data_IF_999295707434
#
_entry.id   IF_999295707434
#
_cell.length_a   1.000
_cell.length_b   1.000
_cell.length_c   1.000
_cell.angle_alpha   90.00
_cell.angle_beta   90.00
_cell.angle_gamma   90.00
#
_symmetry.space_group_name_H-M   'P 1'
#
loop_
_entity.id
_entity.type
_entity.pdbx_description
1 polymer ?
#
# COMPACT_ATOMS: atom_id res chain seq x y z
N UNK A 1 10.28 -44.47 -72.21
CA UNK A 1 8.48 -44.08 -72.22
C UNK A 1 8.07 -43.63 -71.14
N UNK A 2 7.72 -42.03 -71.03
CA UNK A 2 7.25 -41.30 -69.49
C UNK A 2 5.93 -41.35 -69.16
N UNK A 3 5.65 -42.17 -68.14
CA UNK A 3 3.91 -41.84 -68.24
C UNK A 3 3.77 -41.13 -66.81
N UNK A 4 2.68 -40.13 -66.91
CA UNK A 4 2.32 -39.00 -66.01
C UNK A 4 1.19 -39.47 -65.94
N UNK A 5 0.74 -39.52 -64.15
CA UNK A 5 -0.70 -39.52 -63.35
C UNK A 5 -0.54 -38.26 -62.97
N UNK A 6 -1.61 -37.72 -63.85
CA UNK A 6 -2.83 -36.24 -62.92
C UNK A 6 -3.66 -36.64 -61.70
N UNK A 7 -2.88 -36.06 -60.68
CA UNK A 7 -4.23 -36.45 -59.54
C UNK A 7 -5.01 -35.40 -59.69
N UNK A 8 -6.53 -35.65 -59.57
CA UNK A 8 -7.52 -34.75 -59.51
C UNK A 8 -7.80 -34.10 -58.22
N UNK A 9 -7.12 -33.15 -57.36
CA UNK A 9 -7.54 -32.44 -56.83
C UNK A 9 -8.64 -31.88 -56.05
N UNK A 10 -9.60 -31.34 -56.75
CA UNK A 10 -10.43 -30.80 -57.06
C UNK A 10 -11.92 -30.93 -55.76
N UNK A 11 -11.74 -32.41 -55.83
CA UNK A 11 -12.90 -33.06 -54.65
C UNK A 11 -12.94 -32.53 -53.16
N UNK A 12 -11.66 -32.47 -52.62
CA UNK A 12 -11.62 -32.51 -51.24
C UNK A 12 -11.01 -30.67 -51.00
N UNK A 13 -10.69 -30.19 -52.01
CA UNK A 13 -10.61 -28.75 -52.04
C UNK A 13 -11.65 -27.85 -51.50
N UNK A 14 -13.26 -27.64 -51.78
CA UNK A 14 -14.24 -27.52 -50.59
C UNK A 14 -14.16 -28.03 -49.30
N UNK A 15 -14.20 -29.05 -49.02
CA UNK A 15 -13.73 -29.61 -48.07
C UNK A 15 -13.19 -28.75 -47.30
N UNK A 16 -11.63 -28.63 -47.44
CA UNK A 16 -10.75 -28.13 -46.70
C UNK A 16 -10.94 -26.29 -46.32
N UNK A 17 -11.73 -26.05 -47.24
CA UNK A 17 -12.10 -24.40 -47.13
C UNK A 17 -13.24 -24.52 -46.11
N UNK A 18 -13.87 -25.16 -46.35
CA UNK A 18 -14.81 -25.45 -45.16
C UNK A 18 -14.44 -25.43 -43.59
N UNK A 19 -13.64 -26.83 -43.43
CA UNK A 19 -12.99 -26.63 -42.26
C UNK A 19 -11.92 -25.85 -41.78
N UNK A 20 -11.42 -24.86 -42.61
CA UNK A 20 -10.57 -24.15 -42.53
C UNK A 20 -11.52 -22.62 -42.17
N UNK A 21 -12.64 -22.54 -42.32
CA UNK A 21 -13.77 -20.96 -42.01
C UNK A 21 -15.15 -22.21 -40.85
N UNK A 22 -14.86 -22.99 -40.63
CA UNK A 22 -15.53 -23.80 -39.15
C UNK A 22 -14.22 -23.45 -38.17
N UNK A 23 -12.48 -23.39 -38.44
CA UNK A 23 -11.95 -22.85 -37.46
C UNK A 23 -11.52 -21.46 -37.32
N UNK A 24 -11.89 -20.57 -37.71
CA UNK A 24 -11.55 -19.22 -37.68
C UNK A 24 -12.73 -18.58 -37.08
N UNK A 25 -13.63 -19.00 -36.73
CA UNK A 25 -14.57 -18.21 -35.81
C UNK A 25 -14.18 -18.77 -33.99
N UNK A 26 -13.27 -19.72 -34.12
CA UNK A 26 -13.08 -19.69 -32.15
C UNK A 26 -11.86 -19.37 -31.90
N UNK A 27 -11.44 -18.06 -32.65
CA UNK A 27 -10.82 -17.90 -31.36
C UNK A 27 -11.23 -16.93 -29.99
N UNK A 28 -11.93 -17.68 -29.24
CA UNK A 28 -12.23 -17.90 -27.51
C UNK A 28 -10.94 -17.15 -27.00
N UNK A 29 -10.68 -15.86 -26.97
CA UNK A 29 -9.92 -15.55 -26.73
C UNK A 29 -9.75 -16.25 -24.61
N UNK A 30 -9.29 -16.78 -24.36
CA UNK A 30 -9.50 -17.44 -22.44
C UNK A 30 -9.55 -15.99 -22.33
N UNK A 31 -10.54 -15.72 -21.46
CA UNK A 31 -10.50 -14.63 -20.19
C UNK A 31 -10.13 -14.82 -19.77
N UNK A 32 -8.66 -14.20 -19.85
CA UNK A 32 -7.71 -13.85 -18.91
C UNK A 32 -8.27 -13.63 -17.75
N UNK A 33 -8.80 -15.02 -16.44
CA UNK A 33 -8.78 -14.73 -15.02
C UNK A 33 -7.56 -14.26 -14.11
N UNK A 34 -7.13 -12.80 -14.76
CA UNK A 34 -5.65 -11.92 -14.10
C UNK A 34 -5.64 -12.34 -12.68
N UNK A 35 -4.68 -12.59 -12.42
CA UNK A 35 -4.27 -12.52 -10.58
C UNK A 35 -3.36 -10.89 -10.27
N UNK A 36 -4.11 -10.58 -9.67
CA UNK A 36 -3.64 -9.50 -8.78
C UNK A 36 -3.11 -9.77 -7.59
N UNK A 37 -1.51 -9.23 -7.35
CA UNK A 37 -0.55 -9.56 -6.09
C UNK A 37 0.03 -8.39 -5.36
N UNK A 38 -0.73 -7.54 -4.73
CA UNK A 38 -0.76 -6.86 -3.30
C UNK A 38 0.41 -7.55 -2.33
N UNK A 39 1.58 -6.66 -1.92
CA UNK A 39 2.35 -6.85 -0.49
C UNK A 39 2.22 -5.79 -0.05
N UNK A 40 2.57 -5.82 1.41
CA UNK A 40 3.20 -4.55 1.98
C UNK A 40 2.47 -4.13 3.22
N UNK A 41 2.49 -2.65 3.36
CA UNK A 41 1.72 -1.99 4.88
C UNK A 41 0.34 -2.74 5.18
N UNK A 42 0.34 -2.98 6.63
CA UNK A 42 -0.57 -3.20 7.02
C UNK A 42 -1.75 -2.02 7.47
N UNK A 43 -0.85 -1.11 7.76
CA UNK A 43 -1.83 0.12 7.77
C UNK A 43 -2.64 0.34 6.26
N UNK A 44 -1.92 0.34 4.78
CA UNK A 44 -2.57 0.77 3.68
C UNK A 44 -3.99 -0.95 3.82
N UNK A 45 -3.56 -1.99 3.94
CA UNK A 45 -3.90 -3.19 3.84
C UNK A 45 -5.28 -2.97 4.48
N UNK A 46 -5.83 -2.16 5.88
CA UNK A 46 -6.63 -2.00 6.12
C UNK A 46 -7.34 -0.91 5.66
N UNK A 47 -6.60 0.22 4.98
CA UNK A 47 -7.58 0.92 4.76
C UNK A 47 -8.11 1.10 3.37
N UNK A 48 -7.26 -0.12 2.63
CA UNK A 48 -8.23 -0.38 1.13
C UNK A 48 -9.40 -1.47 1.13
N UNK A 49 -8.96 -2.12 2.63
CA UNK A 49 -10.27 -4.04 2.70
C UNK A 49 -11.59 -3.69 2.23
N UNK A 50 -12.06 -2.34 2.40
CA UNK A 50 -13.38 -2.05 1.49
C UNK A 50 -13.63 -1.97 0.00
N UNK A 51 -12.75 -0.79 -0.34
CA UNK A 51 -12.57 -1.27 -1.89
C UNK A 51 -11.57 -2.50 -2.35
N UNK A 52 -11.36 -3.32 -2.00
CA UNK A 52 -10.91 -4.25 -2.46
C UNK A 52 -11.74 -5.29 -2.25
N UNK A 53 -13.18 -5.37 -1.46
CA UNK A 53 -14.33 -6.11 -1.44
C UNK A 53 -15.10 -5.97 -2.35
N UNK A 54 -15.12 -4.82 -2.69
CA UNK A 54 -15.97 -3.89 -3.85
C UNK A 54 -15.45 -4.44 -5.52
N UNK A 55 -13.85 -3.76 -5.04
CA UNK A 55 -13.65 -4.42 -6.68
C UNK A 55 -14.17 -6.15 -6.75
N UNK A 56 -13.16 -6.92 -6.13
CA UNK A 56 -14.15 -7.94 -5.85
C UNK A 56 -15.05 -8.86 -6.52
N UNK A 57 -16.51 -7.90 -5.59
CA UNK A 57 -17.52 -7.85 -6.16
C UNK A 57 -18.19 -7.65 -7.75
N UNK A 58 -17.23 -6.74 -8.13
CA UNK A 58 -17.66 -6.14 -9.36
C UNK A 58 -16.82 -6.83 -10.73
N UNK A 59 -15.69 -7.27 -10.01
CA UNK A 59 -14.74 -8.00 -11.01
C UNK A 59 -14.29 -9.77 -10.77
N UNK A 60 -15.37 -10.55 -10.67
CA UNK A 60 -15.58 -12.07 -9.95
C UNK A 60 -14.34 -13.02 -10.71
N UNK A 61 -14.02 -12.43 -11.85
CA UNK A 61 -12.90 -13.15 -12.81
C UNK A 61 -11.51 -13.00 -12.42
N UNK A 62 -11.25 -11.77 -11.95
CA UNK A 62 -10.15 -11.20 -11.17
C UNK A 62 -9.34 -11.80 -9.84
N UNK A 63 -8.58 -12.20 -9.59
CA UNK A 63 -8.47 -13.29 -8.50
C UNK A 63 -7.44 -11.95 -7.79
N UNK A 64 -7.79 -11.33 -6.65
CA UNK A 64 -6.92 -10.86 -5.96
C UNK A 64 -6.07 -11.12 -4.88
N UNK A 65 -4.59 -11.43 -4.26
CA UNK A 65 -4.14 -11.84 -3.46
C UNK A 65 -3.07 -11.06 -3.05
N UNK A 66 -3.42 -10.73 -1.01
CA UNK A 66 -3.25 -9.90 -0.37
C UNK A 66 -2.14 -10.36 0.27
N UNK A 67 -1.16 -9.76 0.32
CA UNK A 67 0.36 -10.49 1.79
C UNK A 67 0.46 -9.53 2.48
N UNK A 68 0.01 -9.18 3.57
CA UNK A 68 -0.22 -8.11 4.63
C UNK A 68 1.29 -8.29 5.26
N UNK A 69 2.34 -7.44 5.13
CA UNK A 69 3.77 -7.30 5.78
C UNK A 69 3.76 -5.83 6.14
N UNK A 70 5.05 -5.44 5.73
CA UNK A 70 5.33 -4.01 5.89
C UNK A 70 6.18 -3.61 4.47
N UNK A 71 6.47 -1.91 4.74
CA UNK A 71 6.38 -1.14 3.10
C UNK A 71 7.74 -1.83 3.03
N UNK A 72 8.68 -1.90 3.26
CA UNK A 72 9.93 -2.59 2.99
C UNK A 72 10.35 -3.69 2.54
N UNK A 73 9.15 -5.04 2.74
CA UNK A 73 8.58 -6.35 2.08
C UNK A 73 8.01 -5.85 0.70
N UNK A 74 7.15 -5.16 0.20
CA UNK A 74 6.69 -4.60 -0.33
C UNK A 74 7.52 -3.72 -1.31
N UNK A 75 7.85 -3.34 -1.37
CA UNK A 75 9.21 -2.23 -2.65
C UNK A 75 10.06 -3.47 -3.10
N UNK A 76 10.95 -4.51 -2.17
CA UNK A 76 11.66 -5.29 -2.16
C UNK A 76 11.13 -6.32 -3.39
N UNK A 77 9.42 -6.78 -3.10
CA UNK A 77 8.60 -7.92 -3.38
C UNK A 77 8.19 -7.20 -5.34
N UNK A 78 8.29 -5.87 -5.15
CA UNK A 78 7.66 -5.43 -6.74
C UNK A 78 8.91 -5.00 -7.79
N UNK A 79 10.21 -4.99 -6.41
CA UNK A 79 11.56 -4.52 -7.60
C UNK A 79 11.79 -5.86 -8.00
N UNK A 80 11.71 -6.71 -7.35
CA UNK A 80 11.90 -7.96 -8.06
C UNK A 80 10.86 -8.60 -8.63
N UNK A 81 10.10 -8.19 -9.31
CA UNK A 81 9.03 -8.54 -10.06
C UNK A 81 8.26 -9.92 -9.58
N UNK A 82 7.94 -9.59 -8.11
CA UNK A 82 7.38 -10.85 -7.47
C UNK A 82 5.64 -10.58 -7.31
N UNK A 83 5.59 -9.53 -7.48
CA UNK A 83 4.13 -9.04 -7.29
C UNK A 83 3.54 -7.88 -8.47
N UNK A 84 2.41 -7.18 -8.15
CA UNK A 84 2.07 -5.91 -9.11
C UNK A 84 1.99 -4.91 -8.26
N UNK A 85 1.90 -5.05 -7.32
CA UNK A 85 1.20 -3.41 -6.54
C UNK A 85 2.34 -4.14 -4.74
N UNK A 86 3.21 -3.07 -4.45
CA UNK A 86 3.49 -2.50 -3.64
C UNK A 86 2.64 -1.87 -2.07
N UNK A 87 1.93 -2.03 -1.62
CA UNK A 87 1.62 -1.09 -0.57
C UNK A 87 2.62 -0.99 1.00
N UNK A 88 2.40 0.37 0.71
CA UNK A 88 3.42 1.16 1.35
C UNK A 88 2.88 2.75 2.07
N UNK A 89 2.92 2.01 3.32
CA UNK A 89 2.95 3.29 4.59
C UNK A 89 4.02 4.47 5.02
N UNK A 90 5.24 3.88 4.95
CA UNK A 90 6.23 4.81 5.17
C UNK A 90 7.02 5.60 3.86
N UNK A 91 7.17 6.97 4.13
CA UNK A 91 7.36 7.82 2.90
C UNK A 91 8.32 7.52 2.44
N UNK A 92 8.83 7.44 0.86
CA UNK A 92 9.39 6.31 -0.46
C UNK A 92 10.86 7.46 -0.02
N UNK A 93 10.93 8.81 0.42
CA UNK A 93 12.38 9.16 0.90
C UNK A 93 13.10 8.47 1.78
N UNK A 94 11.94 7.70 2.85
CA UNK A 94 12.78 6.69 4.21
C UNK A 94 13.06 5.77 3.52
N UNK A 95 12.47 5.17 2.89
CA UNK A 95 12.33 3.83 2.03
C UNK A 95 13.57 3.74 1.02
N UNK A 96 14.30 5.05 0.04
CA UNK A 96 15.08 5.03 -0.25
C UNK A 96 16.20 4.86 0.36
N UNK A 97 16.30 5.75 1.24
CA UNK A 97 17.58 5.69 2.56
C UNK A 97 17.82 4.31 3.22
N UNK A 98 16.62 3.53 2.93
CA UNK A 98 17.07 2.22 3.64
C UNK A 98 17.12 1.46 3.18
N UNK A 99 16.52 1.21 1.92
CA UNK A 99 16.05 -0.30 1.29
C UNK A 99 17.59 0.51 0.01
N UNK A 100 18.91 -0.21 -0.21
CA UNK A 100 19.75 -0.06 -0.65
C UNK A 100 19.75 -0.89 -2.28
N UNK A 101 19.97 -1.24 -3.30
CA UNK A 101 19.43 -1.84 -4.78
C UNK A 101 18.43 -2.11 -4.77
N UNK A 102 17.54 -1.07 -5.19
CA UNK A 102 16.15 -0.70 -5.87
C UNK A 102 16.55 0.53 -6.24
N UNK A 103 16.48 0.08 -7.82
CA UNK A 103 15.91 1.09 -9.08
C UNK A 103 14.88 1.57 -9.00
N UNK A 104 14.86 3.02 -8.43
CA UNK A 104 13.90 3.67 -7.86
C UNK A 104 13.01 4.95 -8.94
N UNK A 105 13.71 4.63 -9.86
CA UNK A 105 13.31 5.29 -11.46
C UNK A 105 12.65 4.11 -12.30
N UNK A 106 12.40 3.20 -11.75
CA UNK A 106 11.25 2.37 -12.48
C UNK A 106 9.98 1.92 -11.80
N UNK A 107 10.01 2.73 -10.42
CA UNK A 107 8.74 2.79 -9.87
C UNK A 107 8.35 3.79 -9.56
N UNK A 108 6.92 3.66 -9.92
CA UNK A 108 5.74 4.21 -9.76
C UNK A 108 5.26 4.65 -8.69
N UNK A 109 5.00 5.56 -8.03
CA UNK A 109 4.18 6.07 -7.03
C UNK A 109 2.93 6.31 -6.52
N UNK A 110 1.94 5.70 -6.40
CA UNK A 110 0.60 6.83 -6.71
C UNK A 110 -0.10 6.74 -5.14
N UNK A 111 -0.15 8.19 -4.46
CA UNK A 111 -1.32 8.81 -3.63
C UNK A 111 -2.24 8.65 -3.51
N UNK A 112 -2.70 7.75 -2.73
CA UNK A 112 -3.95 7.02 -2.32
C UNK A 112 -4.94 7.53 -1.76
N UNK A 113 -4.13 7.83 -0.86
CA UNK A 113 -4.48 8.62 0.50
C UNK A 113 -3.42 9.40 1.46
N UNK A 114 -4.19 10.31 2.32
CA UNK A 114 -3.55 10.73 3.32
C UNK A 114 -3.43 10.54 5.12
N UNK A 115 -2.29 10.44 5.58
CA UNK A 115 -3.01 9.94 7.38
C UNK A 115 -2.18 11.16 7.94
N UNK A 116 -3.37 11.26 8.86
CA UNK A 116 -3.35 13.10 9.82
C UNK A 116 -3.21 12.18 10.93
N UNK A 117 -2.21 12.80 11.89
CA UNK A 117 -1.55 12.43 13.66
C UNK A 117 -2.97 13.62 14.44
N UNK A 118 -3.39 13.32 15.01
CA UNK A 118 -4.27 14.26 15.94
C UNK A 118 -3.82 14.13 17.50
N UNK A 119 -3.73 15.08 18.26
CA UNK A 119 -3.79 15.17 19.24
C UNK A 119 -5.72 15.36 20.04
N UNK A 120 -5.40 14.07 20.87
CA UNK A 120 -6.73 14.23 21.87
C UNK A 120 -6.37 14.26 23.59
N UNK A 121 -7.26 14.97 23.82
CA UNK A 121 -7.42 15.96 25.16
C UNK A 121 -8.75 15.52 25.67
N UNK A 122 -8.39 15.02 27.28
CA UNK A 122 -9.62 14.50 28.09
C UNK A 122 -10.94 15.50 27.65
N UNK A 123 -12.14 15.37 28.00
CA UNK A 123 -13.30 16.05 27.60
C UNK A 123 -12.83 17.48 28.67
N UNK A 124 -13.04 17.18 29.91
CA UNK A 124 -12.23 18.00 31.22
C UNK A 124 -11.41 18.67 31.00
N UNK A 125 -10.36 18.90 30.11
CA UNK A 125 -9.24 19.79 29.77
C UNK A 125 -9.51 20.63 29.13
N UNK A 126 -9.50 21.90 29.72
CA UNK A 126 -10.05 23.43 29.58
C UNK A 126 -8.96 23.81 27.94
N UNK A 127 -7.77 23.18 27.97
CA UNK A 127 -7.01 23.39 26.84
C UNK A 127 -7.74 22.85 25.54
N UNK A 128 -8.32 23.79 24.42
CA UNK A 128 -8.98 22.72 23.42
C UNK A 128 -8.24 23.15 22.56
N UNK A 129 -6.34 24.32 22.22
CA UNK A 129 -5.87 24.00 21.02
C UNK A 129 -4.80 24.27 21.61
N UNK A 130 -3.50 23.78 20.56
CA UNK A 130 -2.05 24.01 20.86
C UNK A 130 -1.77 23.59 19.51
N UNK A 131 -0.61 24.68 19.53
CA UNK A 131 0.20 25.02 18.26
C UNK A 131 1.73 23.91 18.07
N UNK A 132 1.94 23.78 17.12
CA UNK A 132 3.24 22.40 17.14
C UNK A 132 4.35 22.71 17.54
N UNK A 133 4.99 23.67 18.20
CA UNK A 133 5.56 23.75 19.06
C UNK A 133 5.57 23.97 20.57
N UNK A 134 4.05 23.75 20.71
CA UNK A 134 3.56 23.77 22.24
C UNK A 134 3.55 21.82 22.19
N UNK A 135 3.06 21.13 21.46
CA UNK A 135 3.38 19.83 21.09
C UNK A 135 4.60 19.19 21.20
N UNK A 136 5.28 19.82 20.56
CA UNK A 136 6.85 19.92 20.90
C UNK A 136 7.20 19.84 22.00
N UNK A 137 6.97 20.84 22.73
CA UNK A 137 7.25 21.05 24.31
C UNK A 137 6.34 19.77 25.37
N UNK A 138 5.67 19.74 25.20
CA UNK A 138 5.00 18.48 26.02
C UNK A 138 5.61 17.21 25.45
N UNK A 139 5.59 16.75 24.13
CA UNK A 139 6.34 15.32 24.01
C UNK A 139 8.10 15.02 24.00
N UNK A 140 8.66 16.74 24.30
CA UNK A 140 9.87 16.55 24.48
C UNK A 140 10.23 16.46 26.23
N UNK A 141 9.08 16.72 26.59
CA UNK A 141 9.25 17.41 28.03
C UNK A 141 9.70 18.19 28.52
N UNK A 142 9.79 19.44 27.86
CA UNK A 142 10.27 20.82 28.25
C UNK A 142 8.78 21.16 29.31
N UNK A 143 7.92 21.10 28.30
CA UNK A 143 6.60 21.45 29.37
C UNK A 143 6.41 20.37 30.60
N UNK A 144 6.16 20.40 31.70
CA UNK A 144 5.96 18.97 32.50
C UNK A 144 3.94 19.32 33.01
N UNK A 145 3.39 19.99 32.89
CA UNK A 145 1.89 20.29 33.56
C UNK A 145 0.54 21.42 32.43
N UNK A 146 -0.03 21.24 32.69
CA UNK A 146 -1.27 22.08 31.68
C UNK A 146 -0.88 23.48 31.93
N UNK A 147 -0.56 23.89 32.80
CA UNK A 147 -0.55 25.74 33.52
C UNK A 147 0.11 25.97 32.40
N UNK A 148 1.45 25.80 31.96
CA UNK A 148 2.34 26.19 30.93
C UNK A 148 0.96 26.79 29.48
N UNK A 149 -0.10 26.44 29.34
CA UNK A 149 -0.94 26.67 28.35
C UNK A 149 -2.29 26.78 28.47
N UNK A 150 -2.28 27.37 29.73
CA UNK A 150 -3.62 27.67 30.20
C UNK A 150 -4.89 26.94 30.87
N UNK A 151 -3.99 25.73 31.28
CA UNK A 151 -5.02 24.76 31.67
C UNK A 151 -4.65 24.43 33.19
N UNK A 152 -4.99 23.91 34.11
CA UNK A 152 -4.87 23.22 35.20
C UNK A 152 -3.69 23.14 35.80
N UNK A 153 -3.16 22.41 36.83
CA UNK A 153 -2.03 22.28 37.47
C UNK A 153 -2.19 20.67 37.06
N UNK A 154 -2.05 20.44 36.21
CA UNK A 154 -2.67 18.54 36.20
C UNK A 154 -0.88 18.86 35.12
N UNK A 155 -0.39 17.13 35.38
CA UNK A 155 1.04 16.61 34.73
C UNK A 155 0.06 15.77 33.90
N UNK A 156 1.06 15.87 32.44
CA UNK A 156 0.51 15.26 31.47
C UNK A 156 0.57 13.57 31.38
N UNK A 157 -0.48 12.86 31.17
CA UNK A 157 -0.92 11.71 30.91
C UNK A 157 -1.03 11.22 29.52
N UNK A 158 0.34 10.99 28.55
CA UNK A 158 0.06 10.57 27.54
C UNK A 158 -0.13 9.16 27.05
N UNK A 159 -0.88 8.52 26.50
CA UNK A 159 -1.41 7.38 26.15
C UNK A 159 -1.34 7.60 24.65
N UNK A 160 -0.11 7.19 24.17
CA UNK A 160 0.40 6.45 22.65
C UNK A 160 -0.03 4.67 22.42
N UNK A 161 -0.80 4.98 21.35
CA UNK A 161 -1.21 3.30 20.87
C UNK A 161 0.08 2.81 20.11
N UNK A 162 1.25 2.56 21.48
CA UNK A 162 2.72 2.24 20.88
C UNK A 162 2.76 0.73 20.31
N UNK A 163 1.74 -0.11 20.21
CA UNK A 163 1.36 -1.59 19.52
C UNK A 163 1.99 -1.59 17.49
N UNK A 164 2.23 -0.14 17.40
CA UNK A 164 2.32 -0.03 15.91
C UNK A 164 3.62 1.14 15.89
N UNK A 165 5.05 0.36 15.79
CA UNK A 165 6.02 1.20 15.67
C UNK A 165 5.91 2.02 14.43
N UNK A 166 5.49 1.87 13.37
CA UNK A 166 5.14 3.06 12.76
C UNK A 166 4.77 4.22 12.95
N UNK A 167 4.04 4.19 14.28
CA UNK A 167 3.31 5.87 15.13
C UNK A 167 4.20 6.08 15.64
N UNK A 168 5.01 5.66 16.61
CA UNK A 168 6.26 5.90 17.18
C UNK A 168 7.27 6.98 16.50
N UNK A 169 7.52 5.99 14.81
CA UNK A 169 8.48 6.72 13.88
C UNK A 169 7.69 8.02 13.60
N UNK A 170 6.62 7.97 13.15
CA UNK A 170 5.81 8.78 13.01
C UNK A 170 5.93 10.16 13.71
N UNK A 171 5.27 9.88 14.88
CA UNK A 171 5.62 10.81 16.03
C UNK A 171 7.19 11.32 16.42
N UNK A 172 8.41 10.75 15.88
CA UNK A 172 9.60 11.17 15.78
C UNK A 172 9.38 12.10 14.89
N UNK A 173 9.44 11.77 13.66
CA UNK A 173 9.74 12.55 12.81
C UNK A 173 8.75 13.64 12.31
N UNK A 174 7.41 13.78 12.47
CA UNK A 174 6.73 14.80 12.44
C UNK A 174 6.69 16.03 13.40
N UNK A 175 6.49 15.37 14.89
CA UNK A 175 6.24 16.22 16.14
C UNK A 175 7.87 16.41 16.63
N UNK A 176 8.89 16.14 16.62
CA UNK A 176 9.91 15.67 17.51
C UNK A 176 10.98 16.18 16.32
N UNK A 177 11.33 16.17 15.34
CA UNK A 177 12.05 16.67 14.62
C UNK A 177 12.94 15.54 14.60
N UNK A 178 13.38 14.19 15.10
CA UNK A 178 13.89 13.19 14.99
C UNK A 178 14.73 12.94 16.70
N UNK A 179 14.10 13.88 17.59
CA UNK A 179 14.10 13.85 18.85
C UNK A 179 13.61 12.83 19.15
N UNK A 180 14.09 11.96 20.76
CA UNK A 180 13.51 10.67 21.48
C UNK A 180 12.44 11.36 22.10
N UNK A 181 11.35 10.71 21.98
CA UNK A 181 10.21 11.06 23.22
C UNK A 181 10.84 10.61 24.47
N UNK A 182 10.61 11.60 25.65
CA UNK A 182 10.86 11.58 26.71
C UNK A 182 10.41 10.15 27.03
N UNK A 183 11.72 9.46 27.99
CA UNK A 183 11.18 8.25 28.32
C UNK A 183 10.56 8.08 29.60
N UNK A 184 9.93 9.02 30.14
CA UNK A 184 8.85 8.85 31.27
C UNK A 184 7.13 9.14 31.01
N UNK A 185 7.09 8.35 29.80
CA UNK A 185 6.00 8.52 28.67
C UNK A 185 5.20 6.87 29.56
N UNK A 186 4.62 6.56 30.08
CA UNK A 186 3.74 4.86 30.56
C UNK A 186 2.98 4.79 29.30
N UNK A 187 3.05 4.14 28.47
CA UNK A 187 2.27 3.31 27.39
C UNK A 187 0.97 2.67 27.91
#
# INVERSE_FOLDING_TARGET
MFVYIFLLMRRYFFIYILIALFCSNFIVSPLYAGEIRLVGSSTVALAIKGALESFSEENPDIKVKLDVSNSGRGVRALSDGKVDIAMISTPVQVLKFRIAHIDWDRLNALKIAERKIVFITHKDNPVTHLTQPQIYNILSGRAKNWRAFGGDDDIFWLSVNMHRAEYAQQLKTLCLKGNILTPNWRA
#
